data_IF_072700695931
#
_entry.id   IF_072700695931
#
_cell.length_a   1.000
_cell.length_b   1.000
_cell.length_c   1.000
_cell.angle_alpha   90.00
_cell.angle_beta   90.00
_cell.angle_gamma   90.00
#
_symmetry.space_group_name_H-M   'P 1'
#
loop_
_entity.id
_entity.type
_entity.pdbx_description
1 polymer ?
2 non-polymer ?
3 non-polymer ?
4 non-polymer ?
5 water ?
#
# COMPACT_ATOMS: atom_id res chain seq x y z
N UNK A 2 -13.52 0.66 -13.18
CA UNK A 2 -12.30 0.56 -12.47
C UNK A 2 -12.19 1.68 -11.43
N UNK A 3 -11.10 1.68 -10.65
CA UNK A 3 -10.91 2.70 -9.64
C UNK A 3 -9.44 2.87 -9.36
N UNK A 4 -9.04 3.91 -8.65
CA UNK A 4 -7.63 4.09 -8.30
C UNK A 4 -7.29 3.29 -7.03
N UNK A 5 -6.43 2.29 -7.09
CA UNK A 5 -6.11 1.52 -5.92
C UNK A 5 -5.05 2.18 -5.04
N UNK A 6 -4.23 3.09 -5.53
CA UNK A 6 -3.26 3.80 -4.74
C UNK A 6 -2.54 4.82 -5.60
N UNK A 7 -1.79 5.69 -4.92
CA UNK A 7 -1.03 6.70 -5.59
C UNK A 7 0.38 6.75 -5.02
N UNK A 8 1.26 7.35 -5.84
CA UNK A 8 2.62 7.70 -5.41
C UNK A 8 2.82 9.21 -5.45
N UNK A 9 3.27 9.77 -4.33
CA UNK A 9 3.49 11.24 -4.11
C UNK A 9 4.79 11.43 -3.33
N UNK A 10 5.71 12.33 -3.78
CA UNK A 10 7.04 12.52 -3.19
C UNK A 10 7.71 11.14 -3.09
N UNK A 11 7.41 10.25 -4.07
CA UNK A 11 8.01 8.92 -4.12
C UNK A 11 7.46 7.91 -3.10
N UNK A 12 6.43 8.29 -2.35
CA UNK A 12 5.88 7.43 -1.26
C UNK A 12 4.51 6.87 -1.68
N UNK A 13 4.30 5.57 -1.51
CA UNK A 13 3.04 4.93 -1.88
C UNK A 13 1.97 5.25 -0.84
N UNK A 14 0.77 5.61 -1.28
CA UNK A 14 -0.41 5.70 -0.38
C UNK A 14 -1.49 4.77 -0.91
N UNK A 15 -1.96 3.80 -0.11
CA UNK A 15 -3.08 2.97 -0.51
C UNK A 15 -4.35 3.83 -0.69
N UNK A 16 -5.16 3.52 -1.70
CA UNK A 16 -6.38 4.28 -1.98
C UNK A 16 -7.61 3.72 -1.26
N UNK A 17 -8.75 4.13 -1.79
CA UNK A 17 -10.00 3.65 -1.24
C UNK A 17 -10.41 2.38 -2.00
N UNK A 18 -10.22 1.21 -1.38
CA UNK A 18 -10.42 -0.03 -2.06
C UNK A 18 -11.91 -0.34 -2.06
N UNK A 19 -12.60 0.06 -3.11
CA UNK A 19 -14.05 0.21 -3.13
C UNK A 19 -14.69 -1.17 -3.21
N UNK A 20 -13.89 -2.21 -3.49
CA UNK A 20 -14.36 -3.57 -3.57
C UNK A 20 -14.16 -4.32 -2.23
N UNK A 21 -13.71 -3.59 -1.20
CA UNK A 21 -13.38 -4.19 0.09
C UNK A 21 -13.91 -3.30 1.24
N UNK A 22 -13.52 -2.05 1.27
CA UNK A 22 -13.73 -1.18 2.41
C UNK A 22 -15.21 -0.93 2.67
N UNK A 23 -16.10 -0.85 1.64
CA UNK A 23 -17.50 -0.64 1.90
C UNK A 23 -18.09 -1.85 2.60
N UNK A 24 -17.48 -3.02 2.57
CA UNK A 24 -18.03 -4.24 3.08
C UNK A 24 -17.57 -4.47 4.52
N UNK A 25 -17.21 -3.39 5.20
CA UNK A 25 -16.69 -3.47 6.58
C UNK A 25 -17.21 -2.29 7.42
N UNK A 26 -17.34 -2.49 8.75
CA UNK A 26 -17.76 -1.37 9.60
C UNK A 26 -16.63 -0.34 9.76
N UNK A 27 -15.36 -0.85 9.84
CA UNK A 27 -14.23 0.01 10.23
C UNK A 27 -13.06 -0.19 9.25
N UNK A 28 -13.18 0.27 8.01
CA UNK A 28 -12.08 0.09 7.12
C UNK A 28 -10.89 0.97 7.47
N UNK A 29 -9.72 0.70 6.83
CA UNK A 29 -8.53 1.52 7.10
C UNK A 29 -8.67 2.98 6.72
N UNK A 30 -7.96 3.86 7.40
CA UNK A 30 -7.78 5.23 7.01
C UNK A 30 -7.03 5.28 5.68
N UNK A 31 -7.38 6.27 4.85
CA UNK A 31 -6.66 6.49 3.59
C UNK A 31 -6.72 7.99 3.29
N UNK A 32 -5.81 8.50 2.44
CA UNK A 32 -5.95 9.84 1.87
C UNK A 32 -7.10 9.94 0.86
N UNK A 33 -7.58 8.78 0.37
CA UNK A 33 -8.60 8.73 -0.66
C UNK A 33 -9.99 8.87 -0.02
N UNK A 34 -10.88 9.50 -0.77
CA UNK A 34 -12.25 9.62 -0.33
C UNK A 34 -12.95 8.29 -0.43
N UNK A 35 -13.90 8.03 0.53
CA UNK A 35 -14.73 6.87 0.41
C UNK A 35 -15.83 7.14 -0.62
N UNK A 36 -16.32 6.08 -1.25
CA UNK A 36 -17.45 6.14 -2.16
C UNK A 36 -18.28 4.88 -2.00
N UNK A 37 -19.49 4.92 -2.59
CA UNK A 37 -20.31 3.75 -2.62
C UNK A 37 -20.37 3.08 -4.00
N UNK A 38 -19.34 3.38 -4.84
CA UNK A 38 -19.37 2.92 -6.24
C UNK A 38 -18.77 1.50 -6.31
N UNK A 39 -19.38 0.52 -5.64
CA UNK A 39 -18.91 -0.82 -5.44
C UNK A 39 -19.02 -1.63 -6.73
N UNK A 40 -19.76 -1.15 -7.71
CA UNK A 40 -19.82 -1.79 -8.99
C UNK A 40 -18.67 -1.31 -9.90
N UNK A 41 -17.74 -0.50 -9.33
CA UNK A 41 -16.60 0.17 -10.04
C UNK A 41 -17.07 1.04 -11.20
N UNK A 42 -18.29 1.54 -11.12
CA UNK A 42 -18.95 2.26 -12.13
C UNK A 42 -18.67 3.76 -12.15
N UNK A 43 -19.65 4.51 -12.71
CA UNK A 43 -19.41 5.86 -13.18
C UNK A 43 -20.55 6.81 -12.76
N UNK A 44 -20.33 8.11 -12.97
CA UNK A 44 -21.37 9.15 -12.93
C UNK A 44 -21.55 9.63 -14.36
N UNK A 45 -22.73 9.55 -14.95
CA UNK A 45 -22.95 10.01 -16.30
C UNK A 45 -23.62 11.39 -16.31
N UNK A 46 -24.02 11.89 -17.46
CA UNK A 46 -24.49 13.20 -17.62
C UNK A 46 -25.75 13.50 -16.80
N UNK A 47 -26.49 12.44 -16.49
CA UNK A 47 -27.70 12.66 -15.64
C UNK A 47 -27.29 13.18 -14.28
N UNK A 48 -26.06 12.91 -13.82
CA UNK A 48 -25.56 13.32 -12.56
C UNK A 48 -24.54 14.47 -12.55
N UNK A 49 -24.37 15.20 -13.69
CA UNK A 49 -23.40 16.23 -13.75
C UNK A 49 -23.66 17.38 -12.78
N UNK A 50 -24.94 17.55 -12.39
CA UNK A 50 -25.33 18.59 -11.39
C UNK A 50 -25.53 18.03 -10.01
N UNK A 51 -25.28 16.75 -9.85
CA UNK A 51 -25.42 15.99 -8.56
C UNK A 51 -24.16 16.13 -7.73
N UNK A 52 -24.19 16.02 -6.40
CA UNK A 52 -23.02 16.01 -5.57
C UNK A 52 -22.12 14.82 -5.93
N UNK A 53 -22.72 13.77 -6.51
CA UNK A 53 -21.93 12.58 -6.94
C UNK A 53 -20.79 12.88 -7.95
N UNK A 54 -20.92 13.95 -8.74
CA UNK A 54 -19.88 14.21 -9.75
C UNK A 54 -18.65 14.71 -9.04
N UNK A 55 -18.68 15.22 -7.85
CA UNK A 55 -17.57 15.87 -7.20
C UNK A 55 -16.42 14.92 -6.93
N UNK A 56 -16.72 13.86 -6.22
CA UNK A 56 -15.73 12.84 -5.82
C UNK A 56 -16.28 11.42 -5.97
N UNK A 57 -17.32 11.24 -6.83
CA UNK A 57 -17.96 9.99 -7.11
C UNK A 57 -19.11 9.71 -6.09
N UNK A 58 -19.76 8.56 -6.23
CA UNK A 58 -21.06 8.28 -5.56
C UNK A 58 -20.94 8.36 -4.04
N UNK A 59 -21.76 9.27 -3.47
CA UNK A 59 -21.89 9.36 -1.98
C UNK A 59 -20.54 9.61 -1.31
N UNK A 60 -19.64 10.35 -1.99
CA UNK A 60 -18.24 10.31 -1.47
C UNK A 60 -18.12 11.08 -0.16
N UNK A 61 -17.29 10.58 0.72
CA UNK A 61 -17.00 11.20 2.00
C UNK A 61 -15.49 11.38 2.16
N UNK A 62 -15.13 12.45 2.80
CA UNK A 62 -13.74 12.92 2.95
C UNK A 62 -12.84 11.79 3.43
N UNK A 63 -11.69 11.64 2.79
CA UNK A 63 -10.61 10.82 3.34
C UNK A 63 -10.19 11.37 4.70
N UNK A 64 -9.66 10.50 5.56
CA UNK A 64 -9.20 10.93 6.88
C UNK A 64 -7.77 11.45 6.84
N UNK A 65 -6.91 10.93 5.95
CA UNK A 65 -5.50 11.27 5.91
C UNK A 65 -5.26 12.30 4.80
N UNK A 66 -4.04 12.81 4.82
CA UNK A 66 -3.54 13.78 3.85
C UNK A 66 -2.08 13.39 3.49
N UNK A 67 -1.76 13.36 2.17
CA UNK A 67 -0.37 13.08 1.70
C UNK A 67 0.38 14.40 1.44
N UNK A 68 1.62 14.53 1.93
CA UNK A 68 2.43 15.69 1.48
C UNK A 68 3.01 15.48 0.07
N UNK A 69 3.08 16.56 -0.72
CA UNK A 69 3.70 16.48 -2.04
C UNK A 69 4.38 17.83 -2.28
N UNK A 70 5.65 17.78 -2.77
CA UNK A 70 6.34 19.04 -3.12
C UNK A 70 5.74 19.58 -4.41
N UNK A 71 5.47 20.88 -4.48
CA UNK A 71 5.09 21.57 -5.71
C UNK A 71 6.20 21.28 -6.74
N UNK A 72 5.81 20.95 -7.97
CA UNK A 72 6.72 20.76 -9.04
C UNK A 72 7.09 19.32 -9.19
N UNK A 73 6.56 18.43 -8.35
CA UNK A 73 6.84 17.03 -8.47
C UNK A 73 5.65 16.19 -8.96
N UNK A 74 5.87 14.87 -9.19
CA UNK A 74 4.94 14.05 -9.87
C UNK A 74 4.12 13.15 -8.94
N UNK A 75 2.87 12.98 -9.33
CA UNK A 75 1.98 12.01 -8.68
C UNK A 75 1.67 10.95 -9.73
N UNK A 76 1.74 9.68 -9.33
CA UNK A 76 1.32 8.54 -10.12
C UNK A 76 -0.01 8.01 -9.55
N UNK A 77 -1.01 7.84 -10.41
CA UNK A 77 -2.26 7.20 -10.05
C UNK A 77 -2.32 5.78 -10.61
N UNK A 78 -2.38 4.77 -9.77
CA UNK A 78 -2.45 3.37 -10.15
C UNK A 78 -3.89 2.92 -10.29
N UNK A 79 -4.40 2.78 -11.51
CA UNK A 79 -5.72 2.28 -11.77
C UNK A 79 -5.79 0.78 -11.75
N UNK A 80 -6.94 0.21 -11.44
CA UNK A 80 -7.24 -1.17 -11.74
C UNK A 80 -7.29 -1.39 -13.28
N UNK A 81 -7.22 -2.66 -13.73
CA UNK A 81 -7.10 -2.93 -15.17
C UNK A 81 -8.19 -2.20 -15.97
N UNK A 82 -7.78 -1.31 -16.89
CA UNK A 82 -8.74 -0.43 -17.56
C UNK A 82 -9.16 -1.01 -18.91
N UNK A 83 -10.45 -1.13 -19.22
CA UNK A 83 -10.87 -1.82 -20.44
C UNK A 83 -10.57 -0.99 -21.70
N UNK A 84 -10.06 -1.67 -22.73
CA UNK A 84 -9.69 -1.01 -23.96
C UNK A 84 -10.85 -0.28 -24.60
N UNK A 85 -12.07 -0.81 -24.47
CA UNK A 85 -13.21 -0.14 -25.09
C UNK A 85 -13.41 1.30 -24.57
N UNK A 86 -12.92 1.59 -23.36
CA UNK A 86 -13.29 2.83 -22.65
C UNK A 86 -12.33 3.99 -22.97
N UNK A 87 -12.25 4.32 -24.26
CA UNK A 87 -11.39 5.35 -24.73
C UNK A 87 -11.79 6.72 -24.18
N UNK A 88 -10.86 7.57 -23.77
CA UNK A 88 -11.21 8.94 -23.43
C UNK A 88 -10.10 9.63 -22.71
N UNK A 89 -10.33 10.89 -22.34
CA UNK A 89 -9.41 11.72 -21.66
C UNK A 89 -9.15 11.39 -20.19
N UNK A 90 -7.99 11.81 -19.69
CA UNK A 90 -7.60 11.83 -18.27
C UNK A 90 -7.47 13.27 -17.88
N UNK A 91 -8.26 13.70 -16.86
CA UNK A 91 -8.27 15.07 -16.45
C UNK A 91 -7.98 15.13 -14.95
N UNK A 92 -7.17 16.07 -14.53
CA UNK A 92 -6.76 16.15 -13.10
C UNK A 92 -6.92 17.60 -12.63
N UNK A 93 -7.51 17.73 -11.43
CA UNK A 93 -7.84 19.03 -10.82
C UNK A 93 -7.33 19.13 -9.38
N UNK A 94 -7.18 20.40 -8.94
CA UNK A 94 -6.92 20.75 -7.56
C UNK A 94 -8.03 21.68 -7.05
N UNK A 95 -8.58 21.34 -5.87
CA UNK A 95 -9.47 22.34 -5.21
C UNK A 95 -8.93 22.68 -3.84
N UNK A 96 -8.75 23.98 -3.50
CA UNK A 96 -8.26 24.30 -2.15
C UNK A 96 -9.27 23.93 -1.08
N UNK A 97 -8.76 23.31 0.00
CA UNK A 97 -9.64 22.99 1.15
C UNK A 97 -9.78 24.20 2.04
N UNK A 98 -8.87 25.18 1.99
CA UNK A 98 -8.94 26.42 2.80
C UNK A 98 -9.15 26.06 4.25
N UNK A 99 -8.33 25.14 4.71
CA UNK A 99 -8.57 24.44 5.92
C UNK A 99 -8.31 22.96 5.72
N UNK A 100 -8.84 22.13 6.60
CA UNK A 100 -8.51 20.75 6.65
C UNK A 100 -9.34 19.98 5.63
N UNK A 101 -8.67 19.30 4.68
CA UNK A 101 -9.45 18.52 3.69
C UNK A 101 -10.23 17.39 4.33
N UNK A 102 -9.85 16.96 5.55
CA UNK A 102 -10.59 15.82 6.20
C UNK A 102 -12.00 16.24 6.59
N UNK A 103 -12.23 17.53 6.67
CA UNK A 103 -13.52 18.03 7.12
C UNK A 103 -14.19 19.01 6.19
N UNK A 104 -13.57 19.37 5.07
CA UNK A 104 -14.15 20.36 4.16
C UNK A 104 -15.47 19.84 3.57
N UNK A 105 -16.42 20.74 3.39
CA UNK A 105 -17.70 20.38 2.72
C UNK A 105 -17.40 20.29 1.21
N UNK A 106 -17.54 19.09 0.67
CA UNK A 106 -17.16 18.87 -0.74
C UNK A 106 -17.97 19.75 -1.69
N UNK A 107 -19.19 20.13 -1.26
CA UNK A 107 -20.09 20.90 -2.10
C UNK A 107 -19.53 22.30 -2.34
N UNK A 108 -18.58 22.71 -1.50
CA UNK A 108 -18.01 24.04 -1.58
C UNK A 108 -16.70 24.07 -2.40
N UNK A 109 -16.15 22.91 -2.76
CA UNK A 109 -14.86 22.85 -3.46
C UNK A 109 -14.99 23.44 -4.86
N UNK A 110 -13.97 24.21 -5.25
CA UNK A 110 -13.86 24.85 -6.57
C UNK A 110 -12.56 24.35 -7.23
N UNK A 111 -12.73 23.54 -8.26
CA UNK A 111 -11.64 22.79 -8.91
C UNK A 111 -10.98 23.56 -10.04
N UNK A 112 -9.63 23.54 -10.04
CA UNK A 112 -8.79 24.10 -11.10
C UNK A 112 -8.21 22.92 -11.90
N UNK A 113 -8.40 22.94 -13.22
CA UNK A 113 -7.78 21.93 -14.08
C UNK A 113 -6.25 22.13 -14.12
N UNK A 114 -5.50 21.15 -13.67
CA UNK A 114 -4.02 21.25 -13.68
C UNK A 114 -3.36 20.35 -14.74
N UNK A 115 -4.06 19.35 -15.24
CA UNK A 115 -3.55 18.48 -16.29
C UNK A 115 -4.71 17.95 -17.08
N UNK A 116 -4.49 17.69 -18.38
CA UNK A 116 -5.54 17.14 -19.21
C UNK A 116 -4.90 16.52 -20.45
N UNK A 117 -5.22 15.28 -20.76
CA UNK A 117 -4.76 14.64 -21.98
C UNK A 117 -5.96 14.01 -22.65
N UNK A 118 -6.09 14.12 -23.98
CA UNK A 118 -7.27 13.71 -24.70
C UNK A 118 -6.91 12.73 -25.80
N UNK A 119 -7.26 13.10 -27.03
CA UNK A 119 -7.03 12.28 -28.19
C UNK A 119 -5.55 12.44 -28.59
N UNK A 120 -4.81 11.34 -28.56
CA UNK A 120 -3.35 11.32 -28.88
C UNK A 120 -3.14 11.12 -30.37
N UNK A 121 -3.88 10.20 -30.99
CA UNK A 121 -3.76 9.92 -32.44
C UNK A 121 -5.09 9.43 -32.97
N UNK A 122 -5.83 10.32 -33.67
CA UNK A 122 -7.08 10.00 -34.22
C UNK A 122 -7.08 9.63 -35.68
N UNK A 123 -5.93 9.20 -36.21
CA UNK A 123 -5.79 8.87 -37.63
C UNK A 123 -6.83 7.81 -38.07
N UNK A 124 -7.05 6.84 -37.18
CA UNK A 124 -7.91 5.69 -37.43
C UNK A 124 -8.92 5.60 -36.31
N UNK A 125 -10.18 6.02 -36.49
CA UNK A 125 -11.17 5.86 -35.42
C UNK A 125 -11.16 4.40 -34.95
N UNK A 126 -11.33 4.11 -33.67
CA UNK A 126 -11.73 5.08 -32.65
C UNK A 126 -10.62 5.88 -32.02
N UNK A 127 -9.39 5.67 -32.47
CA UNK A 127 -8.29 6.51 -32.09
C UNK A 127 -7.54 5.97 -30.87
N UNK A 128 -6.43 6.61 -30.56
CA UNK A 128 -5.63 6.31 -29.42
C UNK A 128 -5.71 7.52 -28.51
N UNK A 129 -6.02 7.24 -27.24
CA UNK A 129 -6.38 8.24 -26.26
C UNK A 129 -5.43 8.19 -25.04
N UNK A 130 -5.58 9.20 -24.17
CA UNK A 130 -4.87 9.26 -22.93
C UNK A 130 -5.06 7.98 -22.14
N UNK A 131 -6.26 7.39 -22.11
CA UNK A 131 -6.41 6.22 -21.31
C UNK A 131 -5.69 5.01 -21.93
N UNK A 132 -5.53 5.02 -23.26
CA UNK A 132 -4.75 3.97 -23.95
C UNK A 132 -3.30 4.03 -23.51
N UNK A 133 -2.74 5.24 -23.41
CA UNK A 133 -1.37 5.37 -22.92
C UNK A 133 -1.27 4.95 -21.47
N UNK A 134 -2.34 5.24 -20.66
CA UNK A 134 -2.34 4.76 -19.26
C UNK A 134 -2.30 3.22 -19.20
N UNK A 135 -3.16 2.55 -19.98
CA UNK A 135 -3.17 1.08 -20.04
C UNK A 135 -1.75 0.58 -20.32
N UNK A 136 -1.09 1.18 -21.33
CA UNK A 136 0.22 0.69 -21.76
C UNK A 136 1.29 0.94 -20.68
N UNK A 137 1.07 1.93 -19.79
CA UNK A 137 1.95 2.22 -18.71
C UNK A 137 1.50 1.52 -17.42
N UNK A 138 1.30 0.21 -17.47
CA UNK A 138 0.91 -0.57 -16.25
C UNK A 138 -0.34 0.04 -15.58
N UNK A 139 -1.28 0.49 -16.40
CA UNK A 139 -2.52 1.09 -15.90
C UNK A 139 -2.21 2.23 -14.91
N UNK A 140 -1.25 3.10 -15.23
CA UNK A 140 -0.82 4.18 -14.39
C UNK A 140 -0.87 5.48 -15.16
N UNK A 141 -1.43 6.51 -14.54
CA UNK A 141 -1.42 7.88 -15.02
C UNK A 141 -0.49 8.74 -14.17
N UNK A 142 0.15 9.74 -14.75
CA UNK A 142 1.07 10.60 -13.99
C UNK A 142 0.62 12.05 -14.24
N UNK A 143 0.73 12.89 -13.22
CA UNK A 143 0.67 14.31 -13.42
C UNK A 143 1.78 14.96 -12.61
N UNK A 144 2.07 16.23 -12.95
CA UNK A 144 2.96 17.08 -12.19
C UNK A 144 2.14 18.15 -11.43
N UNK A 145 2.44 18.28 -10.17
CA UNK A 145 1.86 19.37 -9.41
C UNK A 145 2.57 20.68 -9.81
N UNK A 146 1.90 21.75 -10.31
CA UNK A 146 2.65 22.92 -10.81
C UNK A 146 3.67 23.42 -9.78
N UNK A 147 4.88 23.74 -10.24
CA UNK A 147 5.95 24.18 -9.37
C UNK A 147 5.59 25.50 -8.65
N UNK A 148 4.78 26.36 -9.30
CA UNK A 148 4.47 27.67 -8.79
C UNK A 148 3.23 27.63 -7.84
N UNK A 149 2.54 26.47 -7.69
CA UNK A 149 1.34 26.40 -6.85
C UNK A 149 1.61 26.84 -5.41
N UNK A 150 0.61 27.55 -4.86
CA UNK A 150 0.66 27.96 -3.45
C UNK A 150 0.63 26.72 -2.55
N UNK A 151 1.46 26.70 -1.51
CA UNK A 151 1.43 25.64 -0.53
C UNK A 151 0.07 25.65 0.20
N UNK A 152 -0.46 24.47 0.46
CA UNK A 152 -1.77 24.38 1.13
C UNK A 152 -2.34 23.00 1.03
N UNK A 153 -3.54 22.89 1.59
CA UNK A 153 -4.31 21.67 1.59
C UNK A 153 -5.27 21.67 0.41
N UNK A 154 -5.23 20.57 -0.38
CA UNK A 154 -6.06 20.49 -1.57
C UNK A 154 -6.69 19.12 -1.74
N UNK A 155 -7.89 19.08 -2.33
CA UNK A 155 -8.44 17.86 -2.92
C UNK A 155 -7.93 17.74 -4.38
N UNK A 156 -7.28 16.61 -4.59
CA UNK A 156 -6.79 16.20 -5.92
C UNK A 156 -7.88 15.32 -6.51
N UNK A 157 -8.49 15.75 -7.63
CA UNK A 157 -9.54 15.03 -8.26
C UNK A 157 -9.01 14.56 -9.63
N UNK A 158 -8.90 13.26 -9.77
CA UNK A 158 -8.33 12.65 -10.99
C UNK A 158 -9.43 11.86 -11.64
N UNK A 159 -9.62 11.99 -12.95
CA UNK A 159 -10.79 11.45 -13.60
C UNK A 159 -10.51 10.89 -14.97
N UNK A 160 -11.09 9.75 -15.30
CA UNK A 160 -11.19 9.26 -16.69
C UNK A 160 -12.57 9.55 -17.20
N UNK A 161 -12.80 10.05 -18.41
CA UNK A 161 -14.12 10.12 -19.02
C UNK A 161 -14.13 9.07 -20.11
N UNK A 162 -14.83 7.94 -20.00
CA UNK A 162 -14.89 6.93 -21.05
C UNK A 162 -15.92 7.38 -22.07
N UNK A 163 -15.60 7.32 -23.36
CA UNK A 163 -16.42 7.83 -24.45
C UNK A 163 -17.00 6.79 -25.40
N UNK A 164 -16.98 5.53 -25.05
CA UNK A 164 -17.41 4.45 -25.93
C UNK A 164 -18.87 4.55 -26.32
N UNK A 165 -19.69 5.14 -25.42
CA UNK A 165 -21.15 5.31 -25.63
C UNK A 165 -21.50 6.79 -25.68
N UNK A 166 -20.56 7.68 -25.90
CA UNK A 166 -20.73 9.11 -25.67
C UNK A 166 -21.51 9.81 -26.81
N UNK A 167 -21.78 9.11 -27.92
CA UNK A 167 -22.68 9.67 -28.89
C UNK A 167 -24.12 9.74 -28.45
N UNK A 168 -24.45 8.94 -27.45
CA UNK A 168 -25.77 9.00 -26.80
C UNK A 168 -25.74 10.15 -25.81
N UNK A 169 -26.88 10.84 -25.68
CA UNK A 169 -26.99 11.87 -24.60
C UNK A 169 -26.83 11.15 -23.26
N UNK A 170 -26.02 11.76 -22.38
CA UNK A 170 -25.62 11.22 -21.09
C UNK A 170 -24.83 9.92 -21.18
N UNK A 171 -24.26 9.64 -22.34
CA UNK A 171 -23.57 8.39 -22.52
C UNK A 171 -22.10 8.37 -22.06
N UNK A 172 -21.48 9.54 -22.01
CA UNK A 172 -20.12 9.68 -21.47
C UNK A 172 -20.12 9.18 -20.03
N UNK A 173 -19.11 8.45 -19.57
CA UNK A 173 -19.05 7.88 -18.24
C UNK A 173 -17.93 8.52 -17.51
N UNK A 174 -18.14 9.21 -16.42
CA UNK A 174 -17.09 9.87 -15.64
C UNK A 174 -16.66 9.05 -14.44
N UNK A 175 -15.34 8.89 -14.18
CA UNK A 175 -14.81 8.07 -13.15
C UNK A 175 -13.88 8.95 -12.31
N UNK A 176 -14.42 9.87 -11.46
CA UNK A 176 -13.63 10.74 -10.62
C UNK A 176 -13.18 10.01 -9.38
N UNK A 177 -11.93 10.26 -8.97
CA UNK A 177 -11.33 9.73 -7.76
C UNK A 177 -10.63 10.85 -7.03
N UNK A 178 -10.92 11.04 -5.71
CA UNK A 178 -10.40 12.18 -4.98
C UNK A 178 -9.45 11.74 -3.89
N UNK A 179 -8.45 12.58 -3.61
CA UNK A 179 -7.41 12.34 -2.63
C UNK A 179 -7.08 13.64 -1.93
N UNK A 180 -6.76 13.55 -0.64
CA UNK A 180 -6.32 14.72 0.11
C UNK A 180 -4.80 14.89 0.00
N UNK A 181 -4.37 16.07 -0.45
CA UNK A 181 -2.92 16.31 -0.52
C UNK A 181 -2.58 17.63 0.18
N UNK A 182 -1.31 17.74 0.59
CA UNK A 182 -0.76 18.93 1.17
C UNK A 182 0.44 19.31 0.30
N UNK A 183 0.27 20.36 -0.52
CA UNK A 183 1.40 20.79 -1.37
C UNK A 183 2.36 21.65 -0.54
N UNK A 184 3.64 21.30 -0.56
CA UNK A 184 4.67 22.02 0.14
C UNK A 184 5.55 22.76 -0.88
N UNK A 185 6.32 23.73 -0.41
CA UNK A 185 7.25 24.44 -1.24
C UNK A 185 6.46 25.37 -2.11
N UNK A 186 6.68 25.32 -3.41
CA UNK A 186 5.79 26.06 -4.31
C UNK A 186 5.99 27.55 -4.24
N UNK A 187 4.98 28.26 -4.76
CA UNK A 187 5.03 29.65 -5.06
C UNK A 187 3.80 30.33 -4.52
N UNK A 188 3.20 31.23 -5.30
CA UNK A 188 2.10 31.94 -4.85
C UNK A 188 0.89 31.78 -5.74
N UNK A 189 0.98 30.95 -6.78
CA UNK A 189 -0.07 30.93 -7.81
C UNK A 189 -1.20 29.94 -7.45
N UNK A 190 -2.40 30.29 -7.88
CA UNK A 190 -3.56 29.44 -7.79
C UNK A 190 -4.49 29.82 -8.93
N UNK A 191 -5.16 28.82 -9.51
CA UNK A 191 -6.16 29.10 -10.49
C UNK A 191 -7.47 29.56 -9.85
N UNK A 192 -8.40 29.97 -10.71
CA UNK A 192 -9.77 30.26 -10.31
C UNK A 192 -10.62 29.02 -10.58
N UNK A 193 -11.21 28.47 -9.53
CA UNK A 193 -11.86 27.16 -9.63
C UNK A 193 -13.32 27.24 -10.01
N UNK A 194 -13.80 26.06 -10.36
CA UNK A 194 -15.13 25.75 -10.86
C UNK A 194 -15.72 24.69 -9.92
N UNK A 195 -16.93 25.00 -9.38
CA UNK A 195 -17.66 24.00 -8.58
C UNK A 195 -17.70 22.66 -9.32
N UNK A 196 -17.64 21.56 -8.58
CA UNK A 196 -17.79 20.25 -9.19
C UNK A 196 -19.02 20.13 -10.03
N UNK A 197 -20.16 20.65 -9.51
CA UNK A 197 -21.43 20.52 -10.21
C UNK A 197 -21.60 21.48 -11.39
N UNK A 198 -20.56 22.28 -11.66
CA UNK A 198 -20.46 23.16 -12.79
C UNK A 198 -19.34 22.72 -13.79
N UNK A 199 -18.63 21.60 -13.55
CA UNK A 199 -17.53 21.20 -14.46
C UNK A 199 -18.04 20.90 -15.86
N UNK A 200 -19.10 20.13 -16.00
CA UNK A 200 -19.55 19.57 -17.27
C UNK A 200 -21.05 19.71 -17.52
N UNK A 201 -21.42 19.87 -18.77
CA UNK A 201 -22.76 19.76 -19.24
C UNK A 201 -22.90 18.62 -20.22
N UNK A 202 -24.04 17.95 -20.30
CA UNK A 202 -24.22 16.78 -21.17
C UNK A 202 -24.27 17.20 -22.65
N UNK A 203 -24.28 18.51 -22.93
CA UNK A 203 -24.21 19.01 -24.28
C UNK A 203 -22.79 19.49 -24.67
N UNK A 204 -21.81 19.43 -23.80
CA UNK A 204 -20.46 19.90 -24.11
C UNK A 204 -19.89 19.05 -25.26
N UNK A 205 -19.20 19.67 -26.25
CA UNK A 205 -18.77 18.88 -27.41
C UNK A 205 -17.81 17.71 -27.13
N UNK A 206 -17.00 17.78 -26.07
CA UNK A 206 -16.13 16.73 -25.61
C UNK A 206 -16.82 15.68 -24.76
N UNK A 207 -18.09 15.98 -24.42
CA UNK A 207 -18.93 15.02 -23.69
C UNK A 207 -19.79 14.21 -24.66
N UNK A 208 -20.60 14.92 -25.50
CA UNK A 208 -21.49 14.32 -26.51
C UNK A 208 -20.64 14.20 -27.81
N UNK A 209 -19.81 13.17 -27.83
CA UNK A 209 -18.70 13.09 -28.78
C UNK A 209 -18.73 11.70 -29.40
N UNK A 210 -18.59 11.63 -30.70
CA UNK A 210 -18.55 10.39 -31.48
C UNK A 210 -17.11 9.95 -31.80
N UNK A 211 -16.60 8.96 -31.10
CA UNK A 211 -15.22 8.47 -31.34
C UNK A 211 -15.15 7.62 -32.56
N UNK A 212 -16.23 7.19 -33.18
CA UNK A 212 -16.21 6.12 -34.19
C UNK A 212 -16.15 6.65 -35.61
N UNK A 213 -16.41 7.93 -35.80
CA UNK A 213 -16.39 8.57 -37.08
C UNK A 213 -15.10 9.38 -37.23
N UNK A 214 -14.88 9.87 -38.42
CA UNK A 214 -13.73 10.67 -38.71
C UNK A 214 -13.36 11.64 -37.57
N UNK A 215 -12.08 11.61 -37.16
CA UNK A 215 -11.58 12.41 -36.06
C UNK A 215 -10.71 13.58 -36.56
N UNK A 216 -10.90 13.98 -37.82
CA UNK A 216 -10.15 15.09 -38.36
C UNK A 216 -10.38 16.43 -37.68
N UNK A 217 -11.50 16.51 -36.94
CA UNK A 217 -11.85 17.72 -36.12
C UNK A 217 -11.32 17.69 -34.71
N UNK A 218 -10.52 16.66 -34.37
CA UNK A 218 -9.90 16.57 -33.06
C UNK A 218 -10.85 16.21 -31.94
N UNK A 219 -10.40 16.57 -30.76
CA UNK A 219 -11.20 16.28 -29.54
C UNK A 219 -11.00 17.46 -28.60
N UNK A 220 -12.09 18.18 -28.27
CA UNK A 220 -12.05 19.29 -27.35
C UNK A 220 -12.23 18.78 -25.91
N UNK A 221 -11.15 18.71 -25.15
CA UNK A 221 -11.19 18.21 -23.80
C UNK A 221 -12.19 19.08 -23.00
N UNK A 222 -13.15 18.42 -22.31
CA UNK A 222 -14.15 19.19 -21.57
C UNK A 222 -13.60 19.72 -20.25
N UNK A 223 -14.49 20.47 -19.57
CA UNK A 223 -14.11 21.12 -18.36
C UNK A 223 -13.54 22.50 -18.53
N UNK A 224 -13.24 23.17 -17.41
CA UNK A 224 -12.72 24.52 -17.45
C UNK A 224 -11.28 24.60 -17.98
N UNK A 225 -10.80 25.82 -18.18
CA UNK A 225 -9.51 26.05 -18.77
C UNK A 225 -8.39 25.44 -17.94
N UNK A 226 -7.40 24.91 -18.68
CA UNK A 226 -6.18 24.39 -18.10
C UNK A 226 -5.36 25.53 -17.48
N UNK A 227 -4.96 25.35 -16.22
CA UNK A 227 -4.00 26.22 -15.52
C UNK A 227 -2.61 26.25 -16.21
N UNK A 228 -2.04 27.44 -16.37
CA UNK A 228 -0.58 27.66 -16.75
C UNK A 228 0.20 28.47 -15.71
N UNK B 2 19.27 -4.45 12.98
CA UNK B 2 19.82 -5.55 12.29
C UNK B 2 18.84 -6.05 11.27
N UNK B 3 19.29 -6.99 10.42
CA UNK B 3 18.44 -7.60 9.44
C UNK B 3 18.94 -9.00 9.16
N UNK B 4 18.17 -9.75 8.40
CA UNK B 4 18.52 -11.11 8.01
C UNK B 4 19.30 -11.05 6.70
N UNK B 5 20.58 -11.50 6.78
CA UNK B 5 21.47 -11.48 5.56
C UNK B 5 21.29 -12.72 4.75
N UNK B 6 20.81 -13.83 5.25
CA UNK B 6 20.64 -15.03 4.49
C UNK B 6 19.93 -16.12 5.27
N UNK B 7 19.40 -17.10 4.57
CA UNK B 7 18.77 -18.23 5.21
C UNK B 7 19.30 -19.53 4.68
N UNK B 8 19.10 -20.59 5.42
CA UNK B 8 19.48 -21.94 5.02
C UNK B 8 18.20 -22.79 5.08
N UNK B 9 17.84 -23.43 3.99
CA UNK B 9 16.65 -24.28 3.82
C UNK B 9 17.02 -25.48 2.97
N UNK B 10 16.78 -26.70 3.46
CA UNK B 10 17.15 -27.94 2.79
C UNK B 10 18.66 -27.93 2.54
N UNK B 11 19.40 -27.35 3.48
CA UNK B 11 20.82 -27.36 3.43
C UNK B 11 21.44 -26.43 2.41
N UNK B 12 20.62 -25.63 1.76
CA UNK B 12 21.03 -24.72 0.76
C UNK B 12 20.93 -23.30 1.24
N UNK B 13 21.89 -22.47 0.92
CA UNK B 13 21.97 -21.09 1.34
C UNK B 13 21.22 -20.23 0.35
N UNK B 14 20.49 -19.24 0.84
CA UNK B 14 19.85 -18.21 0.04
C UNK B 14 20.23 -16.84 0.57
N UNK B 15 20.70 -15.93 -0.24
CA UNK B 15 21.01 -14.59 0.17
C UNK B 15 19.75 -13.83 0.45
N UNK B 16 19.76 -13.00 1.49
CA UNK B 16 18.62 -12.20 1.80
C UNK B 16 18.60 -10.87 1.12
N UNK B 17 17.72 -9.97 1.58
CA UNK B 17 17.62 -8.61 1.10
C UNK B 17 18.60 -7.75 1.87
N UNK B 18 19.74 -7.44 1.23
CA UNK B 18 20.88 -6.77 1.87
C UNK B 18 20.59 -5.26 1.89
N UNK B 19 19.81 -4.89 2.94
CA UNK B 19 19.16 -3.57 3.04
C UNK B 19 20.18 -2.43 3.11
N UNK B 20 21.46 -2.73 3.45
CA UNK B 20 22.51 -1.74 3.43
C UNK B 20 23.22 -1.66 2.08
N UNK B 21 22.72 -2.34 1.05
CA UNK B 21 23.38 -2.37 -0.26
C UNK B 21 22.34 -2.20 -1.37
N UNK B 22 21.36 -3.10 -1.39
CA UNK B 22 20.40 -3.20 -2.49
C UNK B 22 19.58 -1.94 -2.72
N UNK B 23 19.18 -1.20 -1.65
CA UNK B 23 18.39 0.03 -1.89
C UNK B 23 19.19 1.14 -2.62
N UNK B 24 20.54 0.98 -2.58
CA UNK B 24 21.49 1.97 -3.13
C UNK B 24 21.82 1.62 -4.59
N UNK B 25 20.91 0.94 -5.31
CA UNK B 25 21.14 0.31 -6.63
C UNK B 25 19.89 0.54 -7.46
N UNK B 26 19.97 0.75 -8.75
CA UNK B 26 18.79 0.68 -9.59
C UNK B 26 18.26 -0.74 -9.74
N UNK B 27 19.19 -1.73 -9.84
CA UNK B 27 18.87 -3.11 -10.22
C UNK B 27 19.58 -4.09 -9.32
N UNK B 28 19.11 -4.23 -8.08
CA UNK B 28 19.75 -5.15 -7.16
C UNK B 28 19.43 -6.60 -7.59
N UNK B 29 20.20 -7.56 -7.04
CA UNK B 29 19.97 -8.99 -7.24
C UNK B 29 18.57 -9.46 -6.87
N UNK B 30 18.04 -10.45 -7.56
CA UNK B 30 16.85 -11.16 -7.14
C UNK B 30 17.16 -11.96 -5.87
N UNK B 31 16.16 -12.05 -4.95
CA UNK B 31 16.29 -12.78 -3.71
C UNK B 31 14.88 -13.32 -3.35
N UNK B 32 14.89 -14.40 -2.56
CA UNK B 32 13.64 -14.87 -1.92
C UNK B 32 13.14 -13.87 -0.90
N UNK B 33 13.98 -12.95 -0.44
CA UNK B 33 13.59 -12.01 0.62
C UNK B 33 12.88 -10.82 -0.01
N UNK B 34 11.95 -10.23 0.75
CA UNK B 34 11.27 -9.03 0.39
C UNK B 34 12.18 -7.81 0.47
N UNK B 35 12.04 -6.83 -0.45
CA UNK B 35 12.73 -5.61 -0.34
C UNK B 35 12.07 -4.77 0.77
N UNK B 36 12.82 -3.86 1.35
CA UNK B 36 12.27 -2.91 2.31
C UNK B 36 13.02 -1.59 2.14
N UNK B 37 12.53 -0.52 2.75
CA UNK B 37 13.19 0.76 2.78
C UNK B 37 13.86 0.96 4.16
N UNK B 38 14.06 -0.12 4.95
CA UNK B 38 14.55 0.06 6.32
C UNK B 38 16.09 0.07 6.33
N UNK B 39 16.61 1.08 5.63
CA UNK B 39 18.02 1.25 5.46
C UNK B 39 18.72 1.74 6.70
N UNK B 40 17.96 2.17 7.72
CA UNK B 40 18.51 2.47 9.03
C UNK B 40 18.70 1.19 9.87
N UNK B 41 18.35 0.01 9.33
CA UNK B 41 18.29 -1.36 10.00
C UNK B 41 17.36 -1.38 11.19
N UNK B 42 16.41 -0.43 11.17
CA UNK B 42 15.50 -0.24 12.32
C UNK B 42 14.26 -1.08 12.22
N UNK B 43 13.16 -0.51 12.82
CA UNK B 43 12.01 -1.28 13.27
C UNK B 43 10.72 -0.61 12.84
N UNK B 44 9.64 -1.35 13.07
CA UNK B 44 8.28 -0.79 13.08
C UNK B 44 7.84 -0.85 14.56
N UNK B 45 7.43 0.30 15.09
CA UNK B 45 6.90 0.33 16.48
C UNK B 45 5.38 0.42 16.43
N UNK B 46 4.77 0.57 17.62
CA UNK B 46 3.37 0.44 17.73
C UNK B 46 2.61 1.47 16.91
N UNK B 47 3.25 2.60 16.61
CA UNK B 47 2.62 3.61 15.67
C UNK B 47 2.28 3.01 14.31
N UNK B 48 2.96 1.92 13.95
CA UNK B 48 2.77 1.28 12.69
C UNK B 48 2.05 -0.06 12.71
N UNK B 49 1.42 -0.43 13.86
CA UNK B 49 0.84 -1.75 13.94
C UNK B 49 -0.44 -1.93 13.11
N UNK B 50 -1.03 -0.81 12.64
CA UNK B 50 -2.18 -0.87 11.72
C UNK B 50 -1.80 -0.37 10.32
N UNK B 51 -0.47 -0.26 10.07
CA UNK B 51 0.12 0.19 8.81
C UNK B 51 0.53 -1.05 8.05
N UNK B 52 0.46 -1.03 6.70
CA UNK B 52 1.09 -2.11 5.91
C UNK B 52 2.56 -2.35 6.25
N UNK B 53 3.25 -1.36 6.82
CA UNK B 53 4.65 -1.58 7.21
C UNK B 53 4.86 -2.76 8.14
N UNK B 54 3.88 -3.11 9.00
CA UNK B 54 4.09 -4.18 9.94
C UNK B 54 4.16 -5.57 9.26
N UNK B 55 3.66 -5.66 8.02
CA UNK B 55 3.49 -6.95 7.40
C UNK B 55 4.87 -7.56 7.12
N UNK B 56 5.66 -6.86 6.30
CA UNK B 56 7.01 -7.35 5.92
C UNK B 56 8.04 -6.24 6.10
N UNK B 57 7.82 -5.24 6.95
CA UNK B 57 8.67 -4.11 7.21
C UNK B 57 8.38 -2.97 6.22
N UNK B 58 9.03 -1.82 6.43
CA UNK B 58 8.65 -0.53 5.83
C UNK B 58 8.72 -0.58 4.31
N UNK B 59 7.58 -0.29 3.67
CA UNK B 59 7.43 -0.19 2.20
C UNK B 59 7.75 -1.52 1.52
N UNK B 60 7.54 -2.66 2.18
CA UNK B 60 8.10 -3.90 1.66
C UNK B 60 7.41 -4.32 0.34
N UNK B 61 8.24 -4.88 -0.58
CA UNK B 61 7.75 -5.37 -1.89
C UNK B 61 8.21 -6.81 -2.07
N UNK B 62 7.40 -7.60 -2.76
CA UNK B 62 7.57 -9.04 -2.85
C UNK B 62 8.98 -9.40 -3.36
N UNK B 63 9.59 -10.36 -2.71
CA UNK B 63 10.78 -11.00 -3.32
C UNK B 63 10.41 -11.69 -4.61
N UNK B 64 11.39 -11.79 -5.54
CA UNK B 64 11.13 -12.37 -6.83
C UNK B 64 11.23 -13.89 -6.83
N UNK B 65 12.10 -14.42 -5.97
CA UNK B 65 12.44 -15.84 -5.93
C UNK B 65 11.74 -16.59 -4.77
N UNK B 66 11.75 -17.90 -4.83
CA UNK B 66 11.17 -18.77 -3.86
C UNK B 66 12.14 -19.88 -3.47
N UNK B 67 12.25 -20.23 -2.20
CA UNK B 67 13.13 -21.31 -1.68
C UNK B 67 12.34 -22.57 -1.38
N UNK B 68 12.70 -23.76 -1.82
CA UNK B 68 12.06 -24.99 -1.40
C UNK B 68 12.51 -25.39 0.00
N UNK B 69 11.57 -25.97 0.76
CA UNK B 69 11.90 -26.45 2.08
C UNK B 69 10.97 -27.62 2.41
N UNK B 70 11.55 -28.73 2.83
CA UNK B 70 10.75 -29.89 3.20
C UNK B 70 9.99 -29.62 4.50
N UNK B 71 8.72 -29.97 4.48
CA UNK B 71 7.93 -29.90 5.75
C UNK B 71 8.64 -30.80 6.76
N UNK B 72 8.72 -30.32 8.00
CA UNK B 72 9.34 -31.04 9.06
C UNK B 72 10.81 -30.70 9.28
N UNK B 73 11.44 -29.98 8.35
CA UNK B 73 12.83 -29.63 8.43
C UNK B 73 13.04 -28.23 9.02
N UNK B 74 14.28 -27.83 9.29
CA UNK B 74 14.59 -26.61 9.96
C UNK B 74 14.99 -25.55 8.94
N UNK B 75 14.60 -24.32 9.11
CA UNK B 75 15.12 -23.16 8.45
C UNK B 75 15.97 -22.39 9.43
N UNK B 76 17.12 -21.86 8.97
CA UNK B 76 18.00 -21.02 9.69
C UNK B 76 17.99 -19.63 9.13
N UNK B 77 17.85 -18.64 10.03
CA UNK B 77 17.87 -17.22 9.72
C UNK B 77 19.12 -16.61 10.30
N UNK B 78 20.01 -16.18 9.41
CA UNK B 78 21.24 -15.58 9.78
C UNK B 78 21.09 -14.06 9.89
N UNK B 79 21.02 -13.57 11.13
CA UNK B 79 20.94 -12.18 11.41
C UNK B 79 22.32 -11.52 11.38
N UNK B 80 22.35 -10.24 11.12
CA UNK B 80 23.49 -9.38 11.45
C UNK B 80 23.68 -9.37 12.98
N UNK B 81 24.80 -8.89 13.48
CA UNK B 81 25.20 -8.97 14.87
C UNK B 81 24.12 -8.29 15.73
N UNK B 82 23.44 -9.07 16.57
CA UNK B 82 22.24 -8.55 17.29
C UNK B 82 22.68 -7.90 18.60
N UNK B 83 22.24 -6.68 18.89
CA UNK B 83 22.71 -6.03 20.12
C UNK B 83 22.17 -6.73 21.38
N UNK B 84 23.01 -6.94 22.36
CA UNK B 84 22.62 -7.59 23.62
C UNK B 84 21.51 -6.82 24.35
N UNK B 85 21.46 -5.51 24.20
CA UNK B 85 20.43 -4.74 24.91
C UNK B 85 19.06 -5.16 24.39
N UNK B 86 18.92 -5.63 23.19
CA UNK B 86 17.61 -5.80 22.53
C UNK B 86 16.93 -7.12 22.90
N UNK B 87 16.67 -7.33 24.23
CA UNK B 87 16.03 -8.54 24.72
C UNK B 87 14.60 -8.65 24.18
N UNK B 88 14.17 -9.82 23.81
CA UNK B 88 12.82 -10.01 23.38
C UNK B 88 12.56 -11.32 22.67
N UNK B 89 11.31 -11.58 22.31
CA UNK B 89 10.88 -12.82 21.66
C UNK B 89 11.32 -12.90 20.17
N UNK B 90 11.37 -14.13 19.70
CA UNK B 90 11.45 -14.43 18.27
C UNK B 90 10.18 -15.17 17.87
N UNK B 91 9.46 -14.67 16.86
CA UNK B 91 8.20 -15.17 16.43
C UNK B 91 8.27 -15.39 14.93
N UNK B 92 7.81 -16.57 14.48
CA UNK B 92 7.83 -16.91 13.05
C UNK B 92 6.44 -17.36 12.59
N UNK B 93 6.00 -16.85 11.45
CA UNK B 93 4.66 -17.08 10.87
C UNK B 93 4.72 -17.62 9.44
N UNK B 94 3.69 -18.30 8.95
CA UNK B 94 3.49 -18.65 7.56
C UNK B 94 2.21 -18.03 7.08
N UNK B 95 2.16 -17.41 5.94
CA UNK B 95 0.93 -16.98 5.29
C UNK B 95 0.89 -17.65 3.92
N UNK B 96 -0.18 -18.36 3.56
CA UNK B 96 -0.30 -18.92 2.23
C UNK B 96 -0.40 -17.84 1.14
N UNK B 97 0.37 -18.07 0.05
CA UNK B 97 0.31 -17.15 -1.05
C UNK B 97 -0.88 -17.43 -1.97
N UNK B 98 -1.49 -18.62 -1.86
CA UNK B 98 -2.63 -19.11 -2.68
C UNK B 98 -2.41 -18.80 -4.17
N UNK B 99 -1.23 -19.17 -4.59
CA UNK B 99 -0.62 -18.77 -5.86
C UNK B 99 0.80 -18.32 -5.64
N UNK B 100 1.30 -17.49 -6.54
CA UNK B 100 2.71 -17.19 -6.58
C UNK B 100 3.05 -16.14 -5.50
N UNK B 101 4.00 -16.42 -4.60
CA UNK B 101 4.40 -15.42 -3.61
C UNK B 101 5.03 -14.18 -4.26
N UNK B 102 5.59 -14.31 -5.48
CA UNK B 102 6.24 -13.12 -6.12
C UNK B 102 5.24 -12.04 -6.51
N UNK B 103 3.94 -12.40 -6.57
CA UNK B 103 2.93 -11.42 -6.99
C UNK B 103 1.78 -11.23 -5.99
N UNK B 104 1.76 -12.00 -4.88
CA UNK B 104 0.66 -11.88 -3.90
C UNK B 104 0.62 -10.45 -3.32
N UNK B 105 -0.60 -9.93 -3.15
CA UNK B 105 -0.82 -8.65 -2.49
C UNK B 105 -0.56 -8.84 -0.98
N UNK B 106 0.46 -8.20 -0.44
CA UNK B 106 0.84 -8.44 0.96
C UNK B 106 -0.27 -8.07 1.95
N UNK B 107 -1.14 -7.13 1.58
CA UNK B 107 -2.23 -6.75 2.46
C UNK B 107 -3.25 -7.88 2.61
N UNK B 108 -3.27 -8.86 1.71
CA UNK B 108 -4.17 -10.03 1.78
C UNK B 108 -3.63 -11.20 2.62
N UNK B 109 -2.34 -11.16 2.99
CA UNK B 109 -1.74 -12.27 3.68
C UNK B 109 -2.31 -12.44 5.06
N UNK B 110 -2.56 -13.71 5.41
CA UNK B 110 -3.09 -14.07 6.76
C UNK B 110 -2.10 -15.06 7.40
N UNK B 111 -1.40 -14.58 8.44
CA UNK B 111 -0.25 -15.24 9.08
C UNK B 111 -0.62 -16.21 10.15
N UNK B 112 -0.10 -17.40 10.12
CA UNK B 112 -0.24 -18.40 11.15
C UNK B 112 1.03 -18.46 11.96
N UNK B 113 0.98 -18.30 13.25
CA UNK B 113 2.18 -18.40 14.13
C UNK B 113 2.61 -19.85 14.20
N UNK B 114 3.79 -20.18 13.64
CA UNK B 114 4.28 -21.57 13.69
C UNK B 114 5.39 -21.81 14.73
N UNK B 115 5.98 -20.74 15.24
CA UNK B 115 7.01 -20.82 16.25
C UNK B 115 7.05 -19.53 17.06
N UNK B 116 7.31 -19.66 18.38
CA UNK B 116 7.47 -18.48 19.20
C UNK B 116 8.28 -18.84 20.42
N UNK B 117 9.25 -18.03 20.74
CA UNK B 117 10.06 -18.22 21.95
C UNK B 117 10.16 -16.85 22.62
N UNK B 118 10.05 -16.82 23.94
CA UNK B 118 9.99 -15.60 24.68
C UNK B 118 11.02 -15.49 25.76
N UNK B 119 10.56 -15.34 27.01
CA UNK B 119 11.44 -15.25 28.16
C UNK B 119 11.89 -16.64 28.54
N UNK B 120 13.21 -16.86 28.51
CA UNK B 120 13.78 -18.13 28.82
C UNK B 120 14.07 -18.28 30.31
N UNK B 121 14.60 -17.21 30.92
CA UNK B 121 14.91 -17.24 32.36
C UNK B 121 14.90 -15.82 32.89
N UNK B 122 13.80 -15.48 33.61
CA UNK B 122 13.64 -14.18 34.16
C UNK B 122 13.98 -14.04 35.62
N UNK B 123 14.79 -14.95 36.16
CA UNK B 123 15.22 -14.92 37.55
C UNK B 123 15.87 -13.59 37.93
N UNK B 124 16.73 -13.06 37.04
CA UNK B 124 17.49 -11.85 37.29
C UNK B 124 17.22 -10.88 36.15
N UNK B 125 16.18 -10.05 36.24
CA UNK B 125 15.80 -9.14 35.19
C UNK B 125 17.02 -8.28 34.79
N UNK B 126 17.19 -7.99 33.50
CA UNK B 126 16.22 -8.29 32.46
C UNK B 126 16.17 -9.74 31.94
N UNK B 127 17.06 -10.61 32.39
CA UNK B 127 16.92 -11.98 32.08
C UNK B 127 17.48 -12.44 30.74
N UNK B 128 17.19 -13.69 30.43
CA UNK B 128 17.61 -14.35 29.21
C UNK B 128 16.37 -14.58 28.32
N UNK B 129 16.39 -14.12 27.08
CA UNK B 129 15.32 -14.21 26.15
C UNK B 129 15.67 -15.02 24.91
N UNK B 130 14.70 -15.27 24.06
CA UNK B 130 14.89 -15.96 22.80
C UNK B 130 16.01 -15.28 22.00
N UNK B 131 16.10 -13.95 21.97
CA UNK B 131 17.10 -13.30 21.10
C UNK B 131 18.48 -13.53 21.70
N UNK B 132 18.62 -13.74 23.01
CA UNK B 132 19.91 -14.04 23.64
C UNK B 132 20.36 -15.43 23.23
N UNK B 133 19.47 -16.40 23.11
CA UNK B 133 19.78 -17.75 22.61
C UNK B 133 20.26 -17.62 21.15
N UNK B 134 19.60 -16.78 20.34
CA UNK B 134 19.97 -16.53 18.98
C UNK B 134 21.38 -15.96 18.93
N UNK B 135 21.71 -14.94 19.70
CA UNK B 135 23.05 -14.34 19.76
C UNK B 135 24.08 -15.40 20.04
N UNK B 136 23.81 -16.30 20.96
CA UNK B 136 24.79 -17.32 21.36
C UNK B 136 24.95 -18.35 20.24
N UNK B 137 23.96 -18.46 19.33
CA UNK B 137 24.05 -19.40 18.20
C UNK B 137 24.48 -18.66 16.92
N UNK B 138 25.57 -17.89 16.99
CA UNK B 138 26.07 -17.13 15.86
C UNK B 138 25.04 -16.27 15.22
N UNK B 139 24.28 -15.56 16.07
CA UNK B 139 23.26 -14.70 15.61
C UNK B 139 22.35 -15.40 14.59
N UNK B 140 21.99 -16.66 14.86
CA UNK B 140 21.22 -17.44 13.97
C UNK B 140 19.95 -17.97 14.69
N UNK B 141 18.79 -17.68 14.11
CA UNK B 141 17.50 -18.18 14.62
C UNK B 141 17.18 -19.45 13.83
N UNK B 142 16.46 -20.37 14.43
CA UNK B 142 16.01 -21.55 13.77
C UNK B 142 14.50 -21.76 13.95
N UNK B 143 13.84 -22.35 12.97
CA UNK B 143 12.43 -22.66 13.04
C UNK B 143 12.21 -24.02 12.36
N UNK B 144 11.34 -24.82 12.89
CA UNK B 144 10.95 -26.08 12.30
C UNK B 144 9.67 -25.85 11.52
N UNK B 145 9.64 -26.14 10.23
CA UNK B 145 8.41 -26.12 9.49
C UNK B 145 7.62 -27.34 9.92
N UNK B 146 6.35 -27.18 10.35
CA UNK B 146 5.62 -28.36 10.86
C UNK B 146 5.60 -29.50 9.81
N UNK B 147 5.82 -30.72 10.28
CA UNK B 147 5.83 -31.90 9.49
C UNK B 147 4.52 -32.11 8.73
N UNK B 148 3.41 -31.69 9.34
CA UNK B 148 2.07 -31.94 8.83
C UNK B 148 1.58 -30.83 7.89
N UNK B 149 2.34 -29.73 7.74
CA UNK B 149 1.87 -28.61 6.99
C UNK B 149 1.62 -28.96 5.51
N UNK B 150 0.60 -28.34 4.92
CA UNK B 150 0.24 -28.58 3.55
C UNK B 150 1.36 -28.01 2.67
N UNK B 151 1.73 -28.80 1.63
CA UNK B 151 2.70 -28.26 0.68
C UNK B 151 2.10 -27.06 -0.04
N UNK B 152 2.95 -26.09 -0.39
CA UNK B 152 2.49 -24.94 -1.11
C UNK B 152 3.44 -23.77 -0.99
N UNK B 153 3.06 -22.66 -1.59
CA UNK B 153 3.82 -21.48 -1.54
C UNK B 153 3.36 -20.66 -0.33
N UNK B 154 4.29 -20.09 0.43
CA UNK B 154 4.04 -19.31 1.65
C UNK B 154 5.00 -18.13 1.79
N UNK B 155 4.54 -17.00 2.35
CA UNK B 155 5.38 -16.02 2.91
C UNK B 155 5.73 -16.41 4.32
N UNK B 156 7.02 -16.59 4.58
CA UNK B 156 7.66 -16.85 5.85
C UNK B 156 8.00 -15.52 6.47
N UNK B 157 7.33 -15.13 7.59
CA UNK B 157 7.55 -13.85 8.26
C UNK B 157 8.21 -14.10 9.59
N UNK B 158 9.51 -13.79 9.71
CA UNK B 158 10.31 -14.02 10.90
C UNK B 158 10.59 -12.71 11.59
N UNK B 159 10.43 -12.63 12.92
CA UNK B 159 10.44 -11.37 13.62
C UNK B 159 11.11 -11.45 14.97
N UNK B 160 11.88 -10.44 15.30
CA UNK B 160 12.35 -10.16 16.64
C UNK B 160 11.53 -8.95 17.15
N UNK B 161 11.01 -9.02 18.39
CA UNK B 161 10.47 -7.84 19.01
C UNK B 161 11.38 -7.44 20.17
N UNK B 162 12.10 -6.32 20.03
CA UNK B 162 13.03 -5.84 21.07
C UNK B 162 12.25 -5.04 22.12
N UNK B 163 12.47 -5.44 23.39
CA UNK B 163 11.62 -4.85 24.52
C UNK B 163 12.43 -3.92 25.39
N UNK B 164 13.64 -3.51 25.10
CA UNK B 164 14.48 -2.75 25.97
C UNK B 164 13.87 -1.38 26.34
N UNK B 165 13.03 -0.85 25.46
CA UNK B 165 12.32 0.45 25.63
C UNK B 165 10.79 0.30 25.63
N UNK B 166 10.32 -0.90 25.90
CA UNK B 166 8.93 -1.28 25.75
C UNK B 166 8.02 -0.89 26.95
N UNK B 167 8.59 -0.29 27.99
CA UNK B 167 7.73 0.13 29.11
C UNK B 167 6.88 1.29 28.68
N UNK B 168 7.31 2.10 27.72
CA UNK B 168 6.47 3.17 27.19
C UNK B 168 5.56 2.70 26.08
N UNK B 169 4.43 3.38 25.91
CA UNK B 169 3.54 3.08 24.80
C UNK B 169 4.33 3.26 23.48
N UNK B 170 4.18 2.30 22.57
CA UNK B 170 4.87 2.30 21.23
C UNK B 170 6.37 2.13 21.35
N UNK B 171 6.87 1.65 22.48
CA UNK B 171 8.32 1.53 22.69
C UNK B 171 8.86 0.23 22.18
N UNK B 172 8.06 -0.82 22.09
CA UNK B 172 8.51 -2.11 21.54
C UNK B 172 8.95 -1.89 20.09
N UNK B 173 10.01 -2.61 19.69
CA UNK B 173 10.59 -2.45 18.30
C UNK B 173 10.46 -3.78 17.57
N UNK B 174 9.62 -3.76 16.55
CA UNK B 174 9.41 -4.99 15.75
C UNK B 174 10.34 -5.01 14.52
N UNK B 175 10.99 -6.15 14.33
CA UNK B 175 11.95 -6.34 13.22
C UNK B 175 11.47 -7.54 12.36
N UNK B 176 10.42 -7.32 11.54
CA UNK B 176 9.96 -8.38 10.63
C UNK B 176 10.85 -8.51 9.38
N UNK B 177 10.99 -9.75 8.96
CA UNK B 177 11.77 -10.07 7.73
C UNK B 177 11.02 -11.17 7.02
N UNK B 178 10.64 -10.90 5.75
CA UNK B 178 9.83 -11.90 5.00
C UNK B 178 10.66 -12.62 3.90
N UNK B 179 10.25 -13.83 3.62
CA UNK B 179 10.90 -14.69 2.62
C UNK B 179 9.82 -15.48 1.92
N UNK B 180 9.95 -15.74 0.63
CA UNK B 180 9.12 -16.64 -0.10
C UNK B 180 9.63 -18.06 -0.01
N UNK B 181 8.79 -19.00 0.44
CA UNK B 181 9.08 -20.40 0.54
C UNK B 181 8.08 -21.26 -0.15
N UNK B 182 8.54 -22.44 -0.52
CA UNK B 182 7.76 -23.49 -1.12
C UNK B 182 7.92 -24.75 -0.31
N UNK B 183 6.92 -25.00 0.56
CA UNK B 183 6.93 -26.20 1.42
C UNK B 183 6.60 -27.45 0.57
N UNK B 184 7.48 -28.45 0.65
CA UNK B 184 7.28 -29.70 -0.05
C UNK B 184 7.01 -30.81 0.95
N UNK B 185 6.51 -31.90 0.41
CA UNK B 185 6.15 -33.08 1.17
C UNK B 185 5.02 -32.76 2.12
N UNK B 186 5.23 -32.95 3.39
CA UNK B 186 4.20 -32.52 4.35
C UNK B 186 2.91 -33.36 4.36
N UNK B 187 1.85 -32.73 4.89
CA UNK B 187 0.58 -33.34 5.08
C UNK B 187 -0.51 -32.49 4.49
N UNK B 188 -1.57 -32.26 5.28
CA UNK B 188 -2.66 -31.44 4.79
C UNK B 188 -3.06 -30.34 5.78
N UNK B 189 -2.29 -30.17 6.86
CA UNK B 189 -2.69 -29.24 7.95
C UNK B 189 -2.38 -27.79 7.58
N UNK B 190 -3.20 -26.83 7.98
CA UNK B 190 -2.95 -25.41 7.84
C UNK B 190 -3.70 -24.71 8.96
N UNK B 191 -3.06 -23.71 9.56
CA UNK B 191 -3.71 -22.92 10.59
C UNK B 191 -4.63 -21.88 10.00
N UNK B 192 -5.38 -21.26 10.89
CA UNK B 192 -6.18 -20.10 10.49
C UNK B 192 -5.41 -18.80 10.78
N UNK B 193 -5.25 -18.00 9.74
CA UNK B 193 -4.32 -16.90 9.82
C UNK B 193 -4.89 -15.58 10.28
N UNK B 194 -3.99 -14.63 10.57
CA UNK B 194 -4.33 -13.33 11.06
C UNK B 194 -3.67 -12.29 10.16
N UNK B 195 -4.42 -11.33 9.63
CA UNK B 195 -3.81 -10.29 8.81
C UNK B 195 -2.64 -9.61 9.53
N UNK B 196 -1.61 -9.23 8.77
CA UNK B 196 -0.51 -8.50 9.38
C UNK B 196 -0.92 -7.34 10.31
N UNK B 197 -1.85 -6.50 9.84
CA UNK B 197 -2.25 -5.33 10.54
C UNK B 197 -3.20 -5.68 11.73
N UNK B 198 -3.49 -6.95 11.95
CA UNK B 198 -4.28 -7.42 13.11
C UNK B 198 -3.38 -8.17 14.08
N UNK B 199 -2.08 -8.31 13.81
CA UNK B 199 -1.27 -9.15 14.69
C UNK B 199 -1.16 -8.56 16.12
N UNK B 200 -0.85 -7.26 16.20
CA UNK B 200 -0.44 -6.63 17.44
C UNK B 200 -1.19 -5.32 17.71
N UNK B 201 -1.44 -5.07 19.00
CA UNK B 201 -1.86 -3.74 19.48
C UNK B 201 -0.80 -3.20 20.49
N UNK B 202 -0.63 -1.87 20.54
CA UNK B 202 0.32 -1.22 21.40
C UNK B 202 -0.02 -1.43 22.87
N UNK B 203 -1.26 -1.87 23.20
CA UNK B 203 -1.64 -2.13 24.59
C UNK B 203 -1.63 -3.61 24.94
N UNK B 204 -1.09 -4.48 24.05
CA UNK B 204 -1.03 -5.87 24.37
C UNK B 204 -0.01 -6.04 25.49
N UNK B 205 -0.25 -6.94 26.47
CA UNK B 205 0.65 -7.06 27.62
C UNK B 205 2.09 -7.50 27.29
N UNK B 206 2.24 -8.25 26.21
CA UNK B 206 3.54 -8.66 25.75
C UNK B 206 4.22 -7.59 24.90
N UNK B 207 3.58 -6.52 24.54
CA UNK B 207 4.13 -5.41 23.81
C UNK B 207 4.53 -4.26 24.73
N UNK B 208 3.57 -3.83 25.60
CA UNK B 208 3.83 -2.77 26.59
C UNK B 208 4.29 -3.52 27.83
N UNK B 209 5.58 -3.91 27.89
CA UNK B 209 6.09 -4.89 28.81
C UNK B 209 7.35 -4.32 29.43
N UNK B 210 7.53 -4.53 30.74
CA UNK B 210 8.63 -4.00 31.48
C UNK B 210 9.59 -5.12 31.80
N UNK B 211 10.73 -5.20 31.08
CA UNK B 211 11.68 -6.28 31.29
C UNK B 211 12.58 -6.11 32.52
N UNK B 212 12.57 -4.93 33.15
CA UNK B 212 13.56 -4.61 34.18
C UNK B 212 13.08 -4.88 35.59
N UNK B 213 11.77 -4.99 35.76
CA UNK B 213 11.12 -5.24 37.06
C UNK B 213 10.97 -6.74 37.24
N UNK B 214 10.56 -7.16 38.43
CA UNK B 214 10.33 -8.54 38.74
C UNK B 214 9.58 -9.26 37.62
N UNK B 215 10.08 -10.44 37.23
CA UNK B 215 9.54 -11.21 36.13
C UNK B 215 8.91 -12.52 36.60
N UNK B 216 8.46 -12.55 37.86
CA UNK B 216 7.71 -13.66 38.43
C UNK B 216 6.38 -13.93 37.76
N UNK B 217 5.85 -12.96 37.00
CA UNK B 217 4.66 -13.13 36.21
C UNK B 217 4.90 -13.62 34.80
N UNK B 218 6.19 -13.84 34.45
CA UNK B 218 6.54 -14.43 33.16
C UNK B 218 6.43 -13.41 32.05
N UNK B 219 6.18 -13.89 30.82
CA UNK B 219 6.10 -13.01 29.64
C UNK B 219 5.13 -13.62 28.66
N UNK B 220 4.02 -12.94 28.36
CA UNK B 220 3.02 -13.48 27.47
C UNK B 220 3.37 -13.10 26.04
N UNK B 221 3.82 -14.10 25.28
CA UNK B 221 4.24 -13.77 23.91
C UNK B 221 3.05 -13.22 23.16
N UNK B 222 3.20 -12.10 22.42
CA UNK B 222 2.08 -11.50 21.73
C UNK B 222 1.74 -12.19 20.41
N UNK B 223 0.75 -11.66 19.72
CA UNK B 223 0.26 -12.19 18.50
C UNK B 223 -0.74 -13.32 18.70
N UNK B 224 -1.22 -13.91 17.61
CA UNK B 224 -2.25 -14.97 17.69
C UNK B 224 -1.71 -16.28 18.19
N UNK B 225 -2.57 -17.26 18.44
CA UNK B 225 -2.17 -18.48 19.08
C UNK B 225 -1.21 -19.28 18.18
N UNK B 226 -0.34 -20.01 18.84
CA UNK B 226 0.60 -20.87 18.20
C UNK B 226 -0.18 -22.03 17.58
N UNK B 227 0.14 -22.36 16.31
CA UNK B 227 -0.36 -23.53 15.63
C UNK B 227 0.12 -24.78 16.35
N UNK B 228 -0.78 -25.76 16.58
CA UNK B 228 -0.37 -27.19 16.90
C UNK B 228 -0.88 -28.20 15.86
#
# INVERSE_FOLDING_TARGET
>A
XGFVSGIVADGKYYGGYLVNQYPYMSNPPDTIAWSTTATDLGFVDGTGYQSPDIICHRDAKNGKLTATVAAGSQIEFQWTTWPESHHGPLITYLAPCNGDCATVDKTTLKFVKIAAQGLIDGSNPPGVWADDEMIANNNTATVTIPASYAPGNYVLRHEIIALHSAGNLNGAQNYPQCFNIQITGGGSAQGSGTAGTSLYKNTDPGIKFDIYSDLSGGYPIPGPALFNA
>B
XGFVSGIVADGKYYGGYLVNQYPYMSNPPDTIAWSTTATDLGFVDGTGYQSPDIICHRDAKNGKLTATVAAGSQIEFQWTTWPESHHGPLITYLAPCNGDCATVDKTTLKFVKIAAQGLIDGSNPPGVWADDEMIANNNTATVTIPASYAPGNYVLRHEIIALHSAGNLNGAQNYPQCFNIQITGGGSAQGSGTAGTSLYKNTDPGIKFDIYSDLSGGYPIPGPALFNA
#
